data_IF_646959158221
#
_entry.id   IF_646959158221
#
_cell.length_a   1.000
_cell.length_b   1.000
_cell.length_c   1.000
_cell.angle_alpha   90.00
_cell.angle_beta   90.00
_cell.angle_gamma   90.00
#
_symmetry.space_group_name_H-M   'P 1'
#
loop_
_entity.id
_entity.type
_entity.pdbx_description
1 polymer ?
#
# COMPACT_ATOMS: atom_id res chain seq x y z
N UNK A 1 22.53 -15.49 -6.31
CA UNK A 1 20.77 -14.85 -5.27
C UNK A 1 21.03 -14.27 -4.36
N UNK A 2 20.50 -12.75 -4.29
CA UNK A 2 20.61 -12.13 -3.37
C UNK A 2 19.00 -12.75 -2.56
N UNK A 3 19.15 -12.72 -1.11
CA UNK A 3 17.88 -13.53 -0.33
C UNK A 3 17.07 -11.87 -0.92
N UNK A 4 15.36 -12.10 -0.82
CA UNK A 4 14.37 -11.41 -0.82
C UNK A 4 14.69 -10.24 0.88
N UNK A 5 14.65 -10.79 1.72
CA UNK A 5 14.63 -10.13 2.96
C UNK A 5 15.06 -11.47 3.84
N UNK A 6 15.43 -10.79 5.27
CA UNK A 6 15.45 -11.08 6.13
C UNK A 6 14.31 -11.33 7.31
N UNK A 7 13.58 -12.25 7.85
CA UNK A 7 12.87 -12.60 9.08
C UNK A 7 13.18 -12.60 10.56
N UNK A 8 12.77 -12.24 11.25
CA UNK A 8 13.07 -12.87 12.40
C UNK A 8 12.36 -13.99 12.91
N UNK A 9 13.02 -14.45 14.26
CA UNK A 9 12.15 -15.39 14.82
C UNK A 9 11.29 -15.16 15.72
N UNK A 10 11.55 -14.23 16.49
CA UNK A 10 10.49 -13.68 17.67
C UNK A 10 9.73 -12.49 16.98
N UNK A 11 8.61 -12.21 17.60
CA UNK A 11 8.35 -10.72 17.26
C UNK A 11 9.05 -9.53 18.15
N UNK A 12 8.98 -8.50 17.19
CA UNK A 12 9.67 -7.22 17.51
C UNK A 12 8.72 -6.01 18.16
N UNK A 13 9.50 -5.29 19.02
CA UNK A 13 8.66 -3.53 19.49
C UNK A 13 9.02 -2.97 18.36
N UNK A 14 8.11 -2.03 18.59
CA UNK A 14 8.16 -0.70 17.41
C UNK A 14 8.94 0.09 17.75
N UNK A 15 9.59 0.27 18.85
CA UNK A 15 11.21 0.81 19.16
C UNK A 15 12.00 0.34 18.37
N UNK A 16 12.36 -0.87 17.65
CA UNK A 16 13.52 -1.33 17.47
C UNK A 16 12.81 -1.39 15.53
N UNK A 17 11.88 -1.36 15.04
CA UNK A 17 11.49 -0.72 13.56
C UNK A 17 11.75 0.57 13.32
N UNK A 18 11.26 1.65 14.27
CA UNK A 18 12.06 2.53 14.39
C UNK A 18 13.47 2.87 14.09
N UNK A 19 14.30 2.56 14.97
CA UNK A 19 15.87 2.83 15.02
C UNK A 19 16.12 2.05 13.77
N UNK A 20 16.26 1.00 13.45
CA UNK A 20 16.02 0.33 11.77
C UNK A 20 16.05 1.19 10.90
N UNK A 21 14.86 2.17 10.88
CA UNK A 21 14.48 3.14 9.63
C UNK A 21 15.07 4.03 9.64
N UNK A 22 15.57 4.24 10.68
CA UNK A 22 15.96 5.74 10.59
C UNK A 22 17.86 5.18 10.50
N UNK A 23 18.27 4.18 10.61
CA UNK A 23 19.55 3.42 9.71
C UNK A 23 19.34 2.97 8.55
N UNK A 24 17.78 3.30 7.85
CA UNK A 24 18.05 2.59 6.38
C UNK A 24 18.81 3.08 5.37
N UNK A 25 19.21 4.71 5.79
CA UNK A 25 19.65 5.25 5.04
C UNK A 25 21.65 4.82 4.72
N UNK A 26 21.44 4.16 5.81
CA UNK A 26 23.15 3.55 5.76
C UNK A 26 23.08 2.31 5.73
N UNK A 27 21.87 1.19 5.78
CA UNK A 27 22.19 0.16 5.90
C UNK A 27 21.45 -0.53 4.44
N UNK A 28 20.67 0.32 3.79
CA UNK A 28 19.95 -0.13 2.56
C UNK A 28 19.03 -1.55 3.00
N UNK A 29 18.57 -1.47 4.43
CA UNK A 29 17.47 -2.04 4.61
C UNK A 29 15.88 -1.57 5.06
N UNK A 30 15.53 -1.40 4.19
CA UNK A 30 13.80 -1.32 4.94
C UNK A 30 13.20 -2.26 5.71
N UNK A 31 12.80 -1.84 7.08
CA UNK A 31 12.33 -2.44 8.53
C UNK A 31 10.86 -2.60 7.69
N UNK A 32 10.36 -4.01 7.87
CA UNK A 32 8.46 -4.46 7.39
C UNK A 32 8.54 -5.05 8.81
N UNK A 33 6.86 -4.89 9.43
CA UNK A 33 6.35 -5.96 10.50
C UNK A 33 5.45 -6.81 9.47
N UNK A 34 5.58 -8.27 9.37
CA UNK A 34 5.48 -9.30 9.06
C UNK A 34 4.56 -9.88 9.49
N UNK A 35 3.16 -9.55 8.93
CA UNK A 35 2.15 -10.44 9.87
C UNK A 35 1.91 -11.86 8.99
N UNK A 36 2.32 -13.03 9.89
CA UNK A 36 1.62 -13.93 9.63
C UNK A 36 0.13 -14.84 10.23
N UNK A 37 -0.70 -14.58 10.29
CA UNK A 37 -1.68 -14.77 11.36
C UNK A 37 -2.53 -15.87 10.38
N UNK A 38 -2.32 -15.80 9.20
CA UNK A 38 -3.40 -16.25 7.65
C UNK A 38 -2.29 -17.45 7.27
N UNK A 39 -0.82 -16.54 7.40
CA UNK A 39 0.10 -17.97 6.83
C UNK A 39 1.74 -17.96 7.19
N UNK A 40 2.09 -18.46 7.74
CA UNK A 40 3.66 -18.27 7.48
C UNK A 40 4.38 -17.68 6.51
N UNK A 41 5.44 -16.48 6.59
CA UNK A 41 6.05 -16.32 5.48
C UNK A 41 7.31 -17.25 4.85
N UNK A 42 7.84 -18.28 5.68
CA UNK A 42 8.06 -19.17 5.78
C UNK A 42 8.09 -19.92 4.67
N UNK A 43 6.56 -20.61 4.68
CA UNK A 43 6.06 -21.17 3.11
C UNK A 43 6.52 -20.78 1.80
N UNK A 44 7.04 -20.15 1.75
CA UNK A 44 7.96 -19.50 1.02
C UNK A 44 6.83 -19.52 -0.62
N UNK A 45 5.82 -18.43 -0.91
CA UNK A 45 5.16 -18.19 -1.35
C UNK A 45 5.52 -16.48 -1.69
N UNK A 46 7.27 -16.38 -1.93
CA UNK A 46 7.46 -15.14 -2.56
C UNK A 46 8.32 -15.60 -3.87
N UNK A 47 7.80 -14.61 -4.91
CA UNK A 47 7.99 -14.44 -6.21
C UNK A 47 8.70 -13.06 -6.31
N UNK A 48 10.86 -12.61 -5.72
CA UNK A 48 10.67 -11.60 -5.58
C UNK A 48 11.07 -11.00 -7.16
N UNK A 49 10.96 -9.80 -7.38
CA UNK A 49 10.60 -8.96 -8.62
C UNK A 49 11.63 -7.79 -9.02
N UNK A 50 12.69 -7.94 -9.82
CA UNK A 50 13.80 -6.41 -9.82
C UNK A 50 13.23 -5.16 -9.45
N UNK A 51 13.50 -4.66 -8.61
CA UNK A 51 13.28 -3.37 -8.42
C UNK A 51 13.32 -2.36 -9.11
N UNK A 52 14.26 -2.56 -10.26
CA UNK A 52 14.35 -1.44 -11.77
C UNK A 52 12.86 -1.81 -12.24
N UNK A 53 12.30 -2.97 -12.48
CA UNK A 53 11.01 -2.61 -13.23
C UNK A 53 10.27 -2.12 -12.93
N UNK A 54 10.01 -1.19 -11.95
CA UNK A 54 8.80 -0.61 -11.26
C UNK A 54 8.97 0.43 -12.11
N UNK A 55 10.50 0.98 -12.31
CA UNK A 55 10.35 2.33 -13.45
C UNK A 55 9.67 2.21 -14.32
N UNK A 56 9.00 1.23 -15.15
CA UNK A 56 9.15 1.01 -16.41
C UNK A 56 7.34 1.03 -16.55
N UNK A 57 6.54 1.22 -14.92
CA UNK A 57 5.06 1.88 -14.78
C UNK A 57 4.68 2.88 -14.51
N UNK A 58 3.55 3.49 -14.72
CA UNK A 58 3.21 4.88 -14.57
C UNK A 58 1.96 4.73 -13.74
N UNK A 59 1.75 5.16 -12.53
CA UNK A 59 0.48 5.23 -11.89
C UNK A 59 -1.15 5.70 -12.81
N UNK A 60 -0.89 6.75 -13.30
CA UNK A 60 -1.76 6.88 -14.43
C UNK A 60 -2.38 6.05 -14.97
N UNK A 61 -1.05 5.36 -15.79
CA UNK A 61 -1.94 4.19 -16.98
C UNK A 61 -1.97 3.45 -16.44
N UNK A 62 -1.55 2.96 -14.97
CA UNK A 62 -2.42 1.61 -14.27
C UNK A 62 -3.74 1.80 -13.78
N UNK A 63 -4.02 3.15 -13.18
CA UNK A 63 -5.32 3.39 -12.96
C UNK A 63 -6.10 3.26 -13.83
N UNK A 64 -5.95 3.70 -15.09
CA UNK A 64 -6.46 3.83 -16.11
C UNK A 64 -7.28 3.08 -16.97
N UNK A 65 -5.92 2.16 -16.96
CA UNK A 65 -6.18 0.36 -17.37
C UNK A 65 -7.17 -0.18 -16.37
N UNK A 66 -6.95 -0.35 -15.30
CA UNK A 66 -7.71 -1.30 -14.27
C UNK A 66 -9.33 -0.81 -14.26
N UNK A 67 -9.28 0.56 -14.67
CA UNK A 67 -11.07 1.51 -14.72
C UNK A 67 -11.70 1.19 -16.14
N UNK A 68 -10.81 1.18 -17.30
CA UNK A 68 -10.85 0.72 -18.64
C UNK A 68 -11.52 -0.74 -18.60
N UNK A 69 -10.98 -1.74 -17.95
CA UNK A 69 -11.61 -3.25 -17.92
C UNK A 69 -12.62 -3.41 -17.05
N UNK A 70 -12.37 -2.90 -16.14
CA UNK A 70 -13.90 -3.11 -15.18
C UNK A 70 -15.15 -2.34 -15.85
N UNK A 71 -14.79 -0.90 -16.16
CA UNK A 71 -15.81 -0.31 -17.24
C UNK A 71 -16.88 -1.07 -18.75
N UNK A 72 -15.70 -1.92 -18.83
CA UNK A 72 -16.06 -2.51 -20.46
C UNK A 72 -16.99 -4.15 -19.66
N UNK A 73 -17.04 -4.09 -18.05
CA UNK A 73 -17.77 -5.25 -17.55
C UNK A 73 -18.86 -5.05 -16.97
N UNK A 74 -18.70 -3.59 -16.30
CA UNK A 74 -19.73 -3.04 -15.60
C UNK A 74 -20.94 -3.07 -15.92
N UNK A 75 -22.66 -2.99 -15.46
CA UNK A 75 -23.52 -3.09 -15.66
C UNK A 75 -23.76 -1.46 -15.74
N UNK A 76 -25.26 -1.01 -15.58
CA UNK A 76 -25.39 1.06 -15.59
C UNK A 76 -25.62 0.72 -14.40
N UNK A 77 -25.96 -0.17 -13.28
CA UNK A 77 -26.07 0.32 -12.13
C UNK A 77 -24.77 0.18 -11.37
N UNK A 78 -23.62 -0.41 -11.58
CA UNK A 78 -22.76 -0.80 -11.15
C UNK A 78 -21.81 1.36 -10.94
N UNK A 79 -21.99 1.92 -11.96
CA UNK A 79 -21.64 3.06 -12.31
C UNK A 79 -22.03 3.76 -10.68
N UNK A 80 -22.91 3.60 -10.36
CA UNK A 80 -23.16 4.47 -8.80
C UNK A 80 -22.10 4.25 -7.75
N UNK A 81 -22.02 3.24 -7.70
CA UNK A 81 -20.86 2.88 -6.65
C UNK A 81 -19.58 3.38 -6.52
N UNK A 82 -19.58 4.00 -8.32
CA UNK A 82 -17.87 5.07 -8.71
C UNK A 82 -18.47 6.69 -8.97
N UNK A 83 -19.39 6.83 -8.39
CA UNK A 83 -19.85 8.36 -8.19
C UNK A 83 -18.91 9.01 -7.59
N UNK A 84 -18.71 10.14 -7.84
CA UNK A 84 -19.19 11.01 -9.29
C UNK A 84 -18.28 10.67 -10.71
N UNK A 85 -17.29 9.68 -10.61
CA UNK A 85 -16.45 9.75 -11.68
C UNK A 85 -17.42 8.44 -12.85
N UNK A 86 -18.20 7.46 -12.47
CA UNK A 86 -18.58 6.48 -12.84
C UNK A 86 -17.77 5.68 -14.18
N UNK A 87 -17.71 6.57 -15.28
CA UNK A 87 -17.21 5.28 -16.52
C UNK A 87 -15.92 6.32 -16.77
N UNK A 88 -15.93 7.67 -16.06
CA UNK A 88 -14.62 8.08 -16.30
C UNK A 88 -13.44 8.05 -15.46
N UNK A 89 -12.33 7.66 -15.26
CA UNK A 89 -11.19 7.51 -14.71
C UNK A 89 -10.81 8.78 -14.41
N UNK A 90 -10.55 9.35 -13.29
CA UNK A 90 -10.15 10.90 -12.72
C UNK A 90 -8.95 11.00 -12.89
N UNK A 91 -7.72 9.87 -13.01
CA UNK A 91 -6.49 9.50 -12.59
C UNK A 91 -6.26 9.99 -11.23
N UNK A 92 -4.78 9.67 -10.87
CA UNK A 92 -4.36 10.19 -9.35
C UNK A 92 -4.41 11.01 -8.91
N UNK A 93 -4.82 11.42 -7.97
CA UNK A 93 -5.47 12.57 -6.89
C UNK A 93 -3.93 12.79 -6.76
N UNK A 94 -4.36 14.61 -6.75
CA UNK A 94 -3.49 16.01 -6.36
C UNK A 94 -2.82 15.34 -5.12
N UNK A 95 -1.53 15.80 -4.79
CA UNK A 95 -0.92 15.47 -3.13
C UNK A 95 -1.77 16.20 -2.04
N UNK A 96 -1.70 15.82 -1.25
CA UNK A 96 -1.90 15.73 -0.05
C UNK A 96 -1.17 17.40 0.99
N UNK A 97 -1.60 17.62 1.89
CA UNK A 97 -0.88 18.36 2.98
C UNK A 97 -0.08 17.66 3.69
N UNK A 98 1.68 17.84 3.92
CA UNK A 98 1.69 16.78 5.12
C UNK A 98 1.05 17.83 6.56
N UNK A 99 0.98 16.65 7.57
CA UNK A 99 0.65 16.89 8.92
C UNK A 99 1.48 16.91 9.65
N UNK A 100 2.29 15.77 9.43
CA UNK A 100 4.01 16.14 10.11
C UNK A 100 4.86 15.17 9.68
N UNK A 101 6.19 14.99 9.73
CA UNK A 101 7.01 14.11 9.25
C UNK A 101 6.65 12.74 9.18
N UNK A 102 6.59 12.54 7.71
CA UNK A 102 6.64 11.02 7.24
C UNK A 102 7.01 9.93 7.83
N UNK A 103 8.52 10.03 8.37
CA UNK A 103 9.22 8.99 9.04
C UNK A 103 8.44 9.16 10.51
N UNK A 104 8.68 10.06 11.33
CA UNK A 104 7.81 10.18 12.68
C UNK A 104 6.24 9.37 12.31
N UNK A 105 5.90 9.62 11.49
CA UNK A 105 4.45 9.07 11.00
C UNK A 105 4.55 7.71 11.35
N UNK A 106 5.14 7.15 10.34
CA UNK A 106 5.69 5.92 10.60
C UNK A 106 6.07 4.99 11.43
N UNK A 107 6.94 5.79 12.45
CA UNK A 107 7.93 5.50 13.72
C UNK A 107 6.74 5.03 14.37
N UNK A 108 5.49 6.07 14.27
CA UNK A 108 4.04 5.91 16.04
C UNK A 108 3.20 5.04 15.36
N UNK A 109 3.06 4.92 13.84
CA UNK A 109 2.19 3.53 13.15
C UNK A 109 3.00 2.42 13.51
N UNK A 110 4.01 1.91 13.43
CA UNK A 110 4.99 0.61 13.67
C UNK A 110 4.61 0.48 15.47
N UNK A 111 5.09 1.15 15.91
CA UNK A 111 4.41 1.21 17.57
C UNK A 111 3.05 0.77 17.65
N UNK A 112 2.14 1.09 17.26
CA UNK A 112 0.62 0.50 16.87
C UNK A 112 0.34 -0.83 15.88
N UNK A 113 1.02 -1.53 15.17
CA UNK A 113 1.26 -2.69 14.43
C UNK A 113 2.38 -3.72 15.52
N UNK A 114 3.31 -3.43 15.44
CA UNK A 114 3.84 -3.96 16.37
C UNK A 114 3.49 -4.82 18.19
N UNK A 115 2.17 -4.36 18.60
CA UNK A 115 1.80 -4.68 19.58
C UNK A 115 0.57 -5.63 19.45
N UNK A 116 0.80 -6.22 18.07
CA UNK A 116 -0.17 -7.61 17.52
C UNK A 116 0.61 -8.72 17.58
N UNK A 117 1.99 -7.97 18.16
CA UNK A 117 2.99 -9.26 18.41
C UNK A 117 3.50 -9.88 16.75
N UNK A 118 3.88 -9.08 15.88
CA UNK A 118 4.63 -9.63 14.43
C UNK A 118 5.47 -9.28 14.56
N UNK A 119 6.56 -10.39 13.54
CA UNK A 119 7.74 -10.32 13.44
C UNK A 119 8.50 -9.02 12.65
N UNK A 120 9.33 -9.06 12.06
CA UNK A 120 10.66 -8.22 11.88
C UNK A 120 10.87 -8.76 10.41
N UNK A 121 11.12 -8.18 9.34
CA UNK A 121 11.19 -8.41 7.60
C UNK A 121 12.59 -6.87 8.01
N UNK A 122 13.45 -7.79 6.80
CA UNK A 122 14.33 -6.47 6.28
C UNK A 122 14.61 -7.05 4.89
N UNK A 123 14.41 -5.72 3.97
CA UNK A 123 13.98 -5.88 2.84
C UNK A 123 15.14 -4.57 2.30
N UNK A 124 16.20 -5.29 1.60
CA UNK A 124 17.20 -4.40 0.30
C UNK A 124 16.68 -3.91 -0.42
N UNK A 125 16.13 -2.40 -0.15
CA UNK A 125 15.67 -1.19 -0.89
C UNK A 125 16.54 -0.29 -0.67
N UNK A 126 16.16 0.68 -1.64
CA UNK A 126 16.78 2.18 -1.15
C UNK A 126 16.01 3.02 -0.82
N UNK A 127 14.41 2.48 -1.21
CA UNK A 127 13.23 3.12 -0.95
C UNK A 127 12.35 2.10 -0.26
N UNK A 128 11.34 3.04 0.70
CA UNK A 128 10.55 1.87 1.46
C UNK A 128 9.39 1.07 0.24
N UNK A 129 8.86 1.60 -0.40
CA UNK A 129 7.66 1.88 -1.76
C UNK A 129 8.00 0.44 -2.58
N UNK A 130 9.43 0.60 -2.65
CA UNK A 130 10.08 -0.83 -3.37
C UNK A 130 10.21 -1.82 -2.89
N UNK A 131 9.32 -2.09 -1.38
CA UNK A 131 9.42 -3.25 -0.60
C UNK A 131 9.07 -4.61 -0.97
N UNK A 132 7.63 -4.47 -1.54
CA UNK A 132 6.80 -5.16 -1.99
C UNK A 132 7.28 -6.32 -3.31
N UNK A 133 7.98 -5.54 -4.21
CA UNK A 133 8.56 -5.76 -5.12
C UNK A 133 9.98 -6.58 -4.72
N UNK A 134 10.70 -6.17 -4.01
CA UNK A 134 11.94 -6.88 -3.78
C UNK A 134 11.80 -7.91 -2.65
N UNK A 135 10.96 -7.83 -1.65
CA UNK A 135 10.27 -8.74 -0.83
C UNK A 135 9.72 -10.07 -1.76
N UNK A 136 9.18 -9.72 -3.08
CA UNK A 136 8.15 -11.08 -3.64
C UNK A 136 7.14 -11.07 -2.98
N UNK A 137 6.03 -9.93 -2.24
CA UNK A 137 4.65 -10.19 -1.75
C UNK A 137 3.87 -10.36 -3.17
N UNK A 138 3.30 -11.54 -2.46
CA UNK A 138 2.14 -12.13 -4.14
C UNK A 138 0.62 -11.58 -3.52
N UNK A 139 0.42 -11.14 -2.21
CA UNK A 139 -1.11 -10.75 -1.65
C UNK A 139 -2.07 -9.99 -2.24
N UNK A 140 -1.58 -9.41 -3.57
CA UNK A 140 -2.79 -9.53 -4.66
C UNK A 140 -2.84 -9.64 -5.86
N UNK A 141 -2.59 -11.02 -5.81
CA UNK A 141 -2.43 -11.95 -7.26
C UNK A 141 -3.16 -11.86 -7.97
N UNK A 142 -4.39 -12.21 -7.31
CA UNK A 142 -5.81 -12.20 -7.94
C UNK A 142 -6.16 -10.46 -8.49
N UNK A 143 -5.61 -9.60 -8.25
CA UNK A 143 -5.68 -8.51 -9.19
C UNK A 143 -4.74 -8.03 -10.04
N UNK A 144 -3.26 -8.46 -9.67
CA UNK A 144 -2.47 -8.25 -10.39
C UNK A 144 -1.26 -9.31 -10.41
N UNK A 145 -0.54 -9.75 -11.77
CA UNK A 145 0.38 -10.98 -11.78
C UNK A 145 1.62 -10.27 -10.99
N UNK A 146 1.80 -9.15 -10.82
CA UNK A 146 3.00 -8.25 -11.37
C UNK A 146 3.14 -7.43 -9.70
N UNK A 147 4.15 -6.92 -8.95
CA UNK A 147 4.03 -6.49 -7.90
C UNK A 147 4.17 -4.82 -8.50
N UNK A 148 5.45 -4.89 -9.35
CA UNK A 148 5.99 -3.76 -9.84
C UNK A 148 4.93 -2.89 -10.15
N UNK A 149 3.94 -2.87 -10.85
CA UNK A 149 2.68 -1.92 -11.04
C UNK A 149 2.36 -1.20 -10.02
N UNK A 150 2.52 -2.06 -8.55
CA UNK A 150 1.76 -1.79 -7.47
C UNK A 150 2.56 -0.30 -6.69
N UNK A 151 3.78 -1.61 -6.97
CA UNK A 151 5.07 -0.85 -6.45
C UNK A 151 4.89 0.99 -7.11
N UNK A 152 5.23 0.89 -8.51
CA UNK A 152 5.31 2.16 -8.91
C UNK A 152 3.88 2.88 -8.26
N UNK A 153 2.55 2.68 -7.91
CA UNK A 153 1.84 2.80 -7.12
C UNK A 153 1.84 3.69 -5.86
N UNK A 154 2.59 2.95 -5.13
CA UNK A 154 3.67 3.29 -3.69
C UNK A 154 4.61 4.33 -3.87
N UNK A 155 5.66 4.35 -4.90
CA UNK A 155 6.27 5.07 -4.92
C UNK A 155 5.67 6.76 -5.47
N UNK A 156 4.77 6.30 -5.69
CA UNK A 156 3.54 7.87 -6.57
C UNK A 156 2.62 8.48 -5.19
N UNK A 157 2.30 7.74 -4.14
CA UNK A 157 2.12 7.81 -2.75
C UNK A 157 3.26 8.20 -1.76
N UNK A 158 4.31 7.61 -1.61
CA UNK A 158 5.35 7.86 -1.20
C UNK A 158 5.95 9.85 -1.41
N UNK A 159 5.66 9.92 -2.72
CA UNK A 159 6.08 11.27 -2.85
C UNK A 159 4.95 12.03 -3.11
N UNK A 160 3.04 11.42 -2.93
CA UNK A 160 2.46 12.69 -2.75
C UNK A 160 1.69 13.00 -1.62
N UNK A 161 1.77 11.80 -0.90
CA UNK A 161 1.12 11.57 0.55
C UNK A 161 2.07 11.32 1.63
N UNK A 162 3.45 11.18 1.40
CA UNK A 162 4.48 10.87 2.34
C UNK A 162 4.39 9.37 2.89
N UNK A 163 3.66 8.63 2.02
CA UNK A 163 2.91 7.35 2.58
C UNK A 163 4.61 6.47 2.97
N UNK A 164 4.60 5.84 4.02
CA UNK A 164 4.95 4.51 3.61
C UNK A 164 4.51 3.22 4.22
N UNK A 165 5.58 2.21 3.27
CA UNK A 165 5.11 0.82 3.99
C UNK A 165 5.81 0.50 5.28
N UNK A 166 4.67 -0.25 5.70
CA UNK A 166 5.54 -0.22 7.32
C UNK A 166 5.07 -1.37 7.89
N UNK A 167 4.12 -2.56 7.31
CA UNK A 167 3.90 -4.07 7.27
C UNK A 167 3.58 -4.79 6.28
N UNK A 168 3.49 -6.32 6.07
CA UNK A 168 2.94 -6.99 5.34
C UNK A 168 2.31 -7.95 6.14
N UNK A 169 1.16 -8.34 5.47
CA UNK A 169 0.53 -10.00 5.87
C UNK A 169 0.58 -10.84 5.00
N UNK A 170 -0.17 -11.61 4.71
CA UNK A 170 -0.25 -12.75 3.51
C UNK A 170 -1.31 -11.83 2.61
N UNK A 171 -2.15 -11.83 2.40
CA UNK A 171 -2.79 -11.01 1.39
C UNK A 171 -3.34 -9.36 1.86
N UNK A 172 -2.48 -8.51 3.18
CA UNK A 172 -2.67 -7.42 3.52
C UNK A 172 -1.88 -6.41 3.57
N UNK A 173 -1.77 -5.17 3.44
CA UNK A 173 -0.53 -3.49 3.29
C UNK A 173 -1.05 -2.87 4.23
N UNK A 174 -0.10 -2.11 5.38
CA UNK A 174 -0.09 -1.45 5.88
C UNK A 174 0.51 -0.36 5.70
N UNK A 175 0.43 1.14 5.80
CA UNK A 175 0.80 2.54 5.44
C UNK A 175 0.52 3.07 5.85
N UNK A 176 1.75 3.84 6.50
CA UNK A 176 1.39 5.42 7.29
C UNK A 176 1.24 6.00 6.10
N UNK A 177 0.36 7.40 6.84
CA UNK A 177 0.51 8.62 5.39
C UNK A 177 0.22 9.71 6.31
N UNK A 178 1.50 10.83 5.84
CA UNK A 178 1.32 12.14 6.40
C UNK A 178 0.80 13.07 5.94
N UNK A 179 0.24 13.24 4.43
CA UNK A 179 -0.70 14.10 4.18
C UNK A 179 -1.67 13.33 3.54
N UNK A 180 -2.86 12.73 4.87
CA UNK A 180 -4.02 12.27 4.22
C UNK A 180 -5.22 13.42 3.80
N UNK A 181 -5.55 12.83 3.06
CA UNK A 181 -7.33 13.92 2.41
C UNK A 181 -7.95 14.41 3.22
N UNK A 182 -7.88 15.69 3.50
CA UNK A 182 -9.06 16.49 4.39
C UNK A 182 -10.12 16.62 3.95
N UNK A 183 -10.43 17.04 3.12
CA UNK A 183 -11.55 17.78 1.86
C UNK A 183 -12.17 16.07 1.40
N UNK A 184 -13.89 16.46 1.59
CA UNK A 184 -14.47 15.47 0.82
C UNK A 184 -14.20 15.60 -0.98
N UNK A 185 -14.05 16.37 -1.06
CA UNK A 185 -13.87 16.22 -3.07
C UNK A 185 -12.47 15.98 -2.91
N UNK A 186 -10.93 15.41 -2.32
CA UNK A 186 -9.95 14.90 -2.42
C UNK A 186 -9.77 12.90 -1.91
N UNK A 187 -10.75 13.26 -0.41
CA UNK A 187 -11.38 11.99 -0.25
C UNK A 187 -11.87 10.98 -0.90
N UNK A 188 -13.09 11.54 -2.20
CA UNK A 188 -13.25 10.92 -2.92
C UNK A 188 -12.59 10.17 -4.27
N UNK A 189 -11.41 11.57 -4.27
CA UNK A 189 -10.63 11.46 -5.80
C UNK A 189 -9.27 10.26 -4.95
N UNK A 190 -9.17 10.38 -3.44
CA UNK A 190 -8.01 9.30 -3.15
C UNK A 190 -8.99 7.94 -3.10
N UNK A 191 -10.07 7.81 -2.73
CA UNK A 191 -10.55 6.95 -2.73
C UNK A 191 -10.64 5.62 -4.16
N UNK A 192 -10.89 6.82 -5.06
CA UNK A 192 -11.01 6.35 -6.61
C UNK A 192 -9.67 5.55 -6.78
N UNK A 193 -8.96 6.18 -6.34
CA UNK A 193 -7.35 5.74 -6.38
C UNK A 193 -6.87 4.54 -5.91
N UNK A 194 -7.77 4.31 -4.24
CA UNK A 194 -7.95 3.23 -3.79
C UNK A 194 -8.22 1.73 -4.03
N UNK A 195 -9.34 2.23 -5.06
CA UNK A 195 -10.56 1.51 -5.83
C UNK A 195 -9.74 0.47 -6.67
N UNK A 196 -8.48 1.28 -7.26
CA UNK A 196 -8.11 0.78 -8.72
C UNK A 196 -7.11 -0.01 -8.04
N UNK A 197 -6.13 0.63 -6.91
CA UNK A 197 -5.02 -0.35 -6.56
C UNK A 197 -5.57 -1.61 -5.54
N UNK A 198 -7.01 -1.72 -5.26
CA UNK A 198 -7.38 -2.88 -4.18
C UNK A 198 -9.06 -2.34 -4.29
N UNK A 199 -9.80 -3.22 -5.24
CA UNK A 199 -10.93 -3.26 -5.67
C UNK A 199 -11.54 -3.96 -4.62
N UNK A 200 -11.57 -4.64 -3.96
CA UNK A 200 -11.91 -5.33 -2.52
C UNK A 200 -12.60 -4.13 -1.31
N UNK A 201 -11.65 -2.88 -1.25
CA UNK A 201 -12.19 -2.05 -0.29
C UNK A 201 -13.71 -1.22 -0.55
N UNK A 202 -14.30 -1.88 -1.88
CA UNK A 202 -15.55 -1.16 -1.68
C UNK A 202 -16.84 -2.36 -1.42
N UNK A 203 -16.14 -3.79 -1.54
CA UNK A 203 -16.92 -5.04 -1.69
C UNK A 203 -17.14 -5.22 -0.64
N UNK A 204 -15.87 -4.94 0.49
CA UNK A 204 -15.69 -5.32 2.19
C UNK A 204 -16.03 -4.40 3.09
N UNK A 205 -16.44 -2.99 2.75
CA UNK A 205 -16.65 -1.40 2.72
C UNK A 205 -18.01 -1.35 2.54
N UNK A 206 -18.17 0.01 2.55
CA UNK A 206 -19.11 0.73 2.70
C UNK A 206 -19.75 0.91 1.03
N UNK A 207 -19.40 0.01 0.13
CA UNK A 207 -19.98 -0.29 -1.23
C UNK A 207 -19.69 0.71 -2.28
N UNK A 208 -19.43 1.88 -1.97
CA UNK A 208 -19.66 3.21 -2.63
C UNK A 208 -18.15 3.79 -2.42
N UNK A 209 -17.73 4.82 -3.15
CA UNK A 209 -16.67 5.51 -3.74
C UNK A 209 -16.79 6.95 -2.23
N UNK A 210 -18.14 7.23 -2.30
CA UNK A 210 -18.48 8.44 -1.16
C UNK A 210 -18.39 7.94 0.02
N UNK A 211 -18.67 6.70 0.27
CA UNK A 211 -19.08 5.80 1.59
C UNK A 211 -17.43 5.97 2.10
N UNK A 212 -16.33 4.90 1.37
CA UNK A 212 -15.25 5.00 1.72
C UNK A 212 -14.09 5.90 1.74
N UNK A 213 -14.66 7.50 0.72
CA UNK A 213 -13.92 8.56 1.05
C UNK A 213 -14.35 9.19 2.44
N UNK A 214 -15.26 8.99 3.30
CA UNK A 214 -15.77 9.39 4.52
C UNK A 214 -14.73 8.82 5.60
N UNK A 215 -14.81 7.38 5.29
CA UNK A 215 -14.15 6.59 6.17
C UNK A 215 -12.60 6.43 6.03
N UNK A 216 -11.63 6.89 4.89
CA UNK A 216 -10.27 7.16 5.06
C UNK A 216 -10.21 8.80 4.99
N UNK A 217 -10.82 9.99 4.83
CA UNK A 217 -10.60 11.23 5.32
C UNK A 217 -9.77 11.79 6.55
N UNK A 218 -8.74 12.61 6.70
CA UNK A 218 -7.85 12.88 8.11
C UNK A 218 -7.33 11.37 8.77
N UNK A 219 -7.45 10.19 7.78
CA UNK A 219 -6.54 9.06 8.13
C UNK A 219 -5.50 9.27 8.23
N UNK A 220 -4.15 9.10 8.92
CA UNK A 220 -3.06 8.88 8.63
C UNK A 220 -2.69 7.28 8.84
N UNK A 221 -3.03 6.11 8.15
CA UNK A 221 -2.68 5.17 7.74
C UNK A 221 -4.35 4.49 6.91
N UNK A 222 -3.17 3.84 6.27
CA UNK A 222 -4.09 3.24 4.91
C UNK A 222 -3.93 1.69 5.16
N UNK A 223 -4.85 0.65 5.04
CA UNK A 223 -4.78 -0.84 5.43
C UNK A 223 -5.62 -1.15 4.36
N UNK A 224 -5.12 -2.08 3.31
CA UNK A 224 -5.51 -3.06 2.16
C UNK A 224 -5.45 -4.25 2.48
N UNK A 225 -6.86 -5.04 1.87
CA UNK A 225 -6.57 -6.45 2.28
C UNK A 225 -7.48 -7.13 0.50
N UNK A 226 -6.80 -8.03 0.04
CA UNK A 226 -7.04 -8.45 -1.38
C UNK A 226 -7.76 -9.68 -0.74
N UNK A 227 -8.38 -10.51 -1.69
CA UNK A 227 -9.29 -11.88 -1.59
C UNK A 227 -8.60 -12.72 -2.59
#
# INVERSE_FOLDING_TARGET
MRPAFWLSDEPVRGELWRDLRAEHHRSGLWPLLMDETDQPWASGQIAPEPVSEIGNYLPHAFMAEVWADWAERAAEEDYDDLAPYGRHCPGPAPPGIPVDDPDAMADRYARVLARRGVPLGLAAVERGADALAAAGWQGALNHNEWTAPLAAVLRSWEDRFGARVVGLGFNTLELSVAAPPVTARHAVHVAAEHWTFCPDILFQGPGTLAGYAEEIRGKTHWTFWWD
#
